data_IF_485790681605
#
_entry.id   IF_485790681605
#
_cell.length_a   1.000
_cell.length_b   1.000
_cell.length_c   1.000
_cell.angle_alpha   90.00
_cell.angle_beta   90.00
_cell.angle_gamma   90.00
#
_symmetry.space_group_name_H-M   'P 1'
#
loop_
_entity.id
_entity.type
_entity.pdbx_description
1 polymer ?
#
# COMPACT_ATOMS: atom_id res chain seq x y z
N UNK A 1 15.08 3.50 7.66
CA UNK A 1 14.98 3.75 5.96
C UNK A 1 13.91 5.10 5.74
N UNK A 2 14.32 5.84 5.17
CA UNK A 2 13.11 6.52 4.79
C UNK A 2 12.01 5.90 3.60
N UNK A 3 10.58 6.35 3.92
CA UNK A 3 9.41 5.89 3.33
C UNK A 3 9.86 7.07 2.23
N UNK A 4 9.68 6.52 0.99
CA UNK A 4 9.02 7.52 -0.08
C UNK A 4 7.62 8.17 0.19
N UNK A 5 7.55 9.23 -0.89
CA UNK A 5 6.57 10.01 -0.46
C UNK A 5 5.49 9.42 -1.27
N UNK A 6 5.33 8.48 -1.97
CA UNK A 6 4.12 7.46 -2.34
C UNK A 6 3.59 6.52 -1.56
N UNK A 7 4.66 5.94 -1.07
CA UNK A 7 4.94 5.28 0.28
C UNK A 7 3.91 5.97 1.24
N UNK A 8 4.38 6.59 1.91
CA UNK A 8 3.65 7.54 2.87
C UNK A 8 2.44 8.51 1.99
N UNK A 9 2.24 8.71 1.25
CA UNK A 9 0.75 9.14 0.62
C UNK A 9 -0.12 8.08 0.80
N UNK A 10 0.24 6.70 0.47
CA UNK A 10 -0.47 5.53 0.29
C UNK A 10 -0.87 4.95 2.02
N UNK A 11 -0.04 5.38 2.95
CA UNK A 11 -0.01 4.90 4.12
C UNK A 11 -1.32 6.01 4.76
N UNK A 12 -1.07 6.94 4.80
CA UNK A 12 -1.60 8.09 5.17
C UNK A 12 -3.04 8.40 4.48
N UNK A 13 -3.50 7.62 3.57
CA UNK A 13 -5.39 7.16 2.81
C UNK A 13 -6.08 6.94 4.49
N UNK A 14 -7.20 7.17 3.87
CA UNK A 14 -7.88 6.75 4.98
C UNK A 14 -9.20 5.84 4.66
N UNK A 15 -10.06 5.18 4.81
CA UNK A 15 -10.95 3.83 4.20
C UNK A 15 -11.81 4.69 3.15
N UNK A 16 -12.38 5.74 3.47
CA UNK A 16 -13.16 6.96 2.29
C UNK A 16 -12.27 7.22 1.13
N UNK A 17 -11.24 7.31 1.97
CA UNK A 17 -10.45 7.80 0.38
C UNK A 17 -9.92 7.01 -0.79
N UNK A 18 -10.07 4.92 0.17
CA UNK A 18 -9.69 3.94 -0.82
C UNK A 18 -10.17 4.16 -2.66
N UNK A 19 -11.74 4.44 -2.57
CA UNK A 19 -12.78 4.22 -3.85
C UNK A 19 -11.83 4.90 -4.78
N UNK A 20 -12.26 6.61 -4.79
CA UNK A 20 -11.03 7.65 -5.08
C UNK A 20 -9.47 7.32 -5.29
N UNK A 21 -8.53 6.75 -4.25
CA UNK A 21 -7.80 6.28 -5.19
C UNK A 21 -7.54 5.01 -5.87
N UNK A 22 -8.35 3.77 -5.81
CA UNK A 22 -8.53 2.88 -6.99
C UNK A 22 -8.82 3.42 -7.87
N UNK A 23 -9.54 4.52 -8.53
CA UNK A 23 -9.63 4.85 -9.61
C UNK A 23 -9.13 5.75 -10.45
N UNK A 24 -8.07 6.74 -9.30
CA UNK A 24 -7.52 7.44 -10.35
C UNK A 24 -5.92 6.39 -10.21
N UNK A 25 -5.74 5.23 -9.68
CA UNK A 25 -5.13 4.61 -9.79
C UNK A 25 -4.69 3.83 -11.06
N UNK A 26 -6.34 2.82 -11.47
CA UNK A 26 -6.74 2.46 -12.41
C UNK A 26 -6.60 3.05 -13.74
N UNK A 27 -7.06 4.47 -13.62
CA UNK A 27 -6.89 5.57 -14.98
C UNK A 27 -5.09 5.96 -15.70
N UNK A 28 -4.79 5.74 -13.92
CA UNK A 28 -3.41 6.04 -14.84
C UNK A 28 -2.69 4.74 -15.45
N UNK A 29 -3.13 3.51 -15.30
CA UNK A 29 -2.43 2.14 -15.86
C UNK A 29 -3.23 2.09 -16.97
N UNK A 30 -4.25 2.98 -17.23
CA UNK A 30 -5.50 2.13 -18.53
C UNK A 30 -6.28 1.12 -18.08
N UNK A 31 -6.64 0.96 -16.59
CA UNK A 31 -7.27 -0.44 -16.23
C UNK A 31 -8.95 0.03 -16.16
N UNK A 32 -9.63 -0.32 -17.13
CA UNK A 32 -11.29 -0.33 -16.53
C UNK A 32 -11.60 -1.36 -15.00
N UNK A 33 -12.06 -0.68 -14.08
CA UNK A 33 -12.31 -1.30 -13.16
C UNK A 33 -14.08 -1.29 -13.19
N UNK A 34 -14.37 -2.04 -13.11
CA UNK A 34 -15.71 -2.51 -13.09
C UNK A 34 -16.59 -2.19 -12.07
N UNK A 35 -17.73 -1.58 -12.01
CA UNK A 35 -18.02 -0.96 -10.46
C UNK A 35 -18.37 -2.23 -9.68
N UNK A 36 -19.01 -3.43 -10.02
CA UNK A 36 -19.36 -4.42 -8.91
C UNK A 36 -17.71 -5.13 -8.59
N UNK A 37 -16.78 -4.50 -9.20
CA UNK A 37 -15.44 -4.93 -8.20
C UNK A 37 -15.02 -4.32 -7.65
N UNK A 38 -15.16 -2.68 -7.24
CA UNK A 38 -14.78 -1.51 -6.73
C UNK A 38 -14.61 -2.19 -5.10
N UNK A 39 -15.64 -2.50 -4.60
CA UNK A 39 -15.57 -2.90 -3.38
C UNK A 39 -14.61 -3.78 -3.06
N UNK A 40 -14.42 -5.14 -3.76
CA UNK A 40 -13.61 -5.87 -3.19
C UNK A 40 -11.83 -5.54 -3.42
N UNK A 41 -11.94 -4.63 -4.63
CA UNK A 41 -10.90 -3.62 -4.76
C UNK A 41 -9.96 -2.68 -3.32
N UNK A 42 -11.05 -2.52 -3.21
CA UNK A 42 -10.81 -0.90 -1.60
C UNK A 42 -10.48 -2.52 -0.33
N UNK A 43 -11.32 -3.30 -0.04
CA UNK A 43 -10.99 -4.38 1.06
C UNK A 43 -9.70 -4.77 0.61
N UNK A 44 -9.14 -5.12 -0.39
CA UNK A 44 -7.32 -5.59 -0.40
C UNK A 44 -6.76 -4.62 -0.51
N UNK A 45 -7.22 -2.95 -1.03
CA UNK A 45 -6.11 -2.05 -0.67
C UNK A 45 -5.67 -1.47 0.96
N UNK A 46 -7.14 -1.90 1.50
CA UNK A 46 -7.30 -1.52 2.94
C UNK A 46 -6.38 -2.40 3.28
N UNK A 47 -6.26 -3.64 3.12
CA UNK A 47 -5.72 -5.17 4.18
C UNK A 47 -4.24 -4.68 3.73
N UNK A 48 -3.93 -4.07 2.33
CA UNK A 48 -2.10 -3.89 1.95
C UNK A 48 -2.30 -2.76 2.60
N UNK A 49 -2.39 -1.94 2.83
CA UNK A 49 -2.13 -0.80 3.39
C UNK A 49 -2.27 -0.85 5.20
N UNK A 50 -2.82 -1.85 5.65
CA UNK A 50 -2.36 -2.20 6.95
C UNK A 50 -1.12 -3.27 7.08
N UNK A 51 -0.59 -3.89 6.07
CA UNK A 51 0.10 -5.42 6.32
C UNK A 51 1.74 -4.27 5.60
N UNK A 52 1.29 -3.38 4.95
CA UNK A 52 2.23 -2.52 4.68
C UNK A 52 2.72 -1.31 6.09
N UNK A 53 1.89 -0.85 6.39
CA UNK A 53 2.65 -0.05 7.89
C UNK A 53 3.12 -1.07 9.20
N UNK A 54 2.13 -2.24 9.25
CA UNK A 54 3.10 -3.39 9.76
C UNK A 54 4.75 -3.37 9.59
N UNK A 55 4.67 -3.81 8.22
CA UNK A 55 6.15 -3.91 7.38
C UNK A 55 7.05 -2.24 7.66
N UNK A 56 6.58 -1.69 7.64
CA UNK A 56 7.02 -0.24 8.04
C UNK A 56 7.70 -0.10 9.19
N UNK A 57 6.65 0.03 10.36
CA UNK A 57 6.94 -0.26 11.71
C UNK A 57 7.91 -1.24 12.41
N UNK A 58 7.98 -2.30 11.68
CA UNK A 58 8.91 -2.98 12.04
C UNK A 58 10.10 -3.36 11.61
N UNK A 59 10.45 -2.61 10.32
CA UNK A 59 11.45 -1.72 9.78
C UNK A 59 12.20 -0.99 10.38
N UNK A 60 11.46 -0.20 10.91
CA UNK A 60 11.71 1.12 11.81
C UNK A 60 12.05 0.49 13.38
N UNK A 61 11.74 -0.44 13.75
CA UNK A 61 12.29 -1.04 14.65
C UNK A 61 13.69 -1.81 14.92
N UNK A 62 13.98 -2.44 13.55
CA UNK A 62 15.22 -2.89 13.10
C UNK A 62 16.02 -2.02 12.42
N UNK A 63 16.09 -0.57 12.58
CA UNK A 63 16.82 0.22 11.92
C UNK A 63 18.36 0.25 12.32
N UNK A 64 18.93 -0.06 11.10
CA UNK A 64 20.82 0.04 11.41
C UNK A 64 21.03 -1.75 11.03
N UNK A 65 20.18 -2.47 11.48
CA UNK A 65 20.35 -3.83 11.30
C UNK A 65 20.86 -4.31 9.68
N UNK A 66 21.54 -5.17 9.60
CA UNK A 66 22.18 -5.21 7.82
C UNK A 66 21.03 -6.22 7.42
N UNK A 67 20.22 -6.15 6.32
CA UNK A 67 19.63 -7.17 5.61
C UNK A 67 20.16 -8.37 6.02
N UNK A 68 19.31 -9.59 6.34
CA UNK A 68 20.23 -11.03 6.19
C UNK A 68 19.95 -11.23 4.73
N UNK A 69 21.39 -11.60 4.13
CA UNK A 69 21.50 -12.57 2.67
C UNK A 69 20.51 -13.76 2.66
N UNK A 70 19.86 -14.04 1.48
CA UNK A 70 18.98 -15.40 1.51
C UNK A 70 20.42 -16.62 1.05
N UNK A 71 20.61 -17.62 1.92
CA UNK A 71 21.05 -18.89 1.51
C UNK A 71 20.69 -19.93 0.92
N UNK A 72 20.53 -20.23 -0.20
CA UNK A 72 19.73 -21.13 -0.75
C UNK A 72 19.50 -22.52 -0.45
#
# INVERSE_FOLDING_TARGET
MATDAALKAFLDLTDQDLATYAAARAAEIGLILPETTLPAVCENLALLRAQTALFVAALGARAGESPQSFEP
#
